data_IF_107794689379
#
_entry.id   IF_107794689379
#
_cell.length_a   1.000
_cell.length_b   1.000
_cell.length_c   1.000
_cell.angle_alpha   90.00
_cell.angle_beta   90.00
_cell.angle_gamma   90.00
#
_symmetry.space_group_name_H-M   'P 1'
#
loop_
_entity.id
_entity.type
_entity.pdbx_description
1 polymer ?
#
# COMPACT_ATOMS: atom_id res chain seq x y z
N UNK A 1 6.48 -0.84 21.38
CA UNK A 1 6.44 -1.76 20.33
C UNK A 1 5.86 -3.14 20.65
N UNK A 2 5.62 -3.67 21.74
CA UNK A 2 4.98 -4.91 21.55
C UNK A 2 3.81 -5.57 21.29
N UNK A 3 2.84 -4.51 21.16
CA UNK A 3 1.44 -4.80 19.99
C UNK A 3 1.79 -4.88 18.61
N UNK A 4 2.97 -4.64 17.95
CA UNK A 4 3.24 -4.51 16.34
C UNK A 4 4.15 -5.71 16.32
N UNK A 5 5.47 -6.17 17.45
CA UNK A 5 5.73 -7.86 17.66
C UNK A 5 4.37 -8.59 17.61
N UNK A 6 3.58 -8.59 18.31
CA UNK A 6 2.43 -9.33 19.09
C UNK A 6 1.73 -10.38 17.66
N UNK A 7 1.21 -8.59 16.38
CA UNK A 7 0.13 -8.54 15.20
C UNK A 7 1.08 -9.42 14.48
N UNK A 8 2.80 -9.17 14.12
CA UNK A 8 3.20 -10.28 13.25
C UNK A 8 3.84 -11.64 13.74
N UNK A 9 3.78 -11.65 15.11
CA UNK A 9 3.72 -13.07 15.48
C UNK A 9 2.67 -13.81 15.28
N UNK A 10 1.67 -13.29 15.59
CA UNK A 10 -0.06 -13.64 15.25
C UNK A 10 -0.26 -14.16 13.86
N UNK A 11 -0.04 -13.48 13.05
CA UNK A 11 0.04 -13.34 11.75
C UNK A 11 0.64 -14.97 11.42
N UNK A 12 2.66 -14.57 12.17
CA UNK A 12 3.32 -16.13 11.36
C UNK A 12 2.67 -17.47 12.29
N UNK A 13 2.31 -17.64 13.75
CA UNK A 13 1.60 -18.76 14.39
C UNK A 13 0.31 -19.28 13.47
N UNK A 14 -0.72 -18.45 13.34
CA UNK A 14 -1.51 -18.66 12.14
C UNK A 14 -1.71 -18.88 11.03
N UNK A 15 -0.35 -18.56 10.31
CA UNK A 15 0.20 -19.40 8.98
C UNK A 15 0.92 -20.52 9.24
N UNK A 16 1.50 -21.04 10.25
CA UNK A 16 1.67 -22.38 10.49
C UNK A 16 0.13 -23.29 11.13
N UNK A 17 -0.95 -22.98 11.26
CA UNK A 17 -2.00 -23.47 11.21
C UNK A 17 -2.75 -23.22 10.11
N UNK A 18 -2.22 -22.09 9.03
CA UNK A 18 -2.89 -22.45 7.56
C UNK A 18 -2.08 -23.53 6.73
N UNK A 19 -0.82 -24.06 6.93
CA UNK A 19 -0.15 -24.96 6.11
C UNK A 19 -0.46 -25.77 6.73
N UNK A 20 -0.18 -26.23 8.04
CA UNK A 20 -0.58 -27.79 8.26
C UNK A 20 -2.41 -28.45 8.04
N UNK A 21 -3.16 -27.30 7.77
CA UNK A 21 -4.88 -27.59 7.37
C UNK A 21 -4.63 -27.67 6.20
N UNK A 22 -4.13 -26.48 5.32
CA UNK A 22 -3.86 -26.97 3.60
C UNK A 22 -3.07 -28.32 3.37
N UNK A 23 -2.44 -28.90 3.96
CA UNK A 23 -2.40 -30.39 4.04
C UNK A 23 -3.05 -31.59 4.21
N UNK A 24 -3.69 -31.08 5.14
CA UNK A 24 -4.86 -32.22 5.40
C UNK A 24 -6.02 -32.41 5.31
N UNK A 25 -6.60 -31.02 4.64
CA UNK A 25 -7.82 -30.85 3.84
C UNK A 25 -7.72 -30.14 1.88
N UNK A 26 -8.70 -31.16 1.86
CA UNK A 26 -9.52 -31.30 0.42
C UNK A 26 -9.84 -29.75 0.10
N UNK A 27 -10.24 -28.70 0.83
CA UNK A 27 -10.89 -26.87 0.91
C UNK A 27 -10.38 -26.08 0.85
N UNK A 28 -8.94 -26.22 0.08
CA UNK A 28 -7.89 -24.96 0.22
C UNK A 28 -8.55 -23.46 0.30
N UNK A 29 -9.74 -23.27 -0.61
CA UNK A 29 -10.17 -21.60 -0.64
C UNK A 29 -10.80 -21.29 0.76
N UNK A 30 -11.48 -22.57 1.26
CA UNK A 30 -12.18 -22.28 2.88
C UNK A 30 -11.31 -21.45 3.88
N UNK A 31 -10.05 -22.48 3.72
CA UNK A 31 -8.80 -22.26 4.66
C UNK A 31 -8.07 -20.97 4.87
N UNK A 32 -7.98 -20.63 3.00
CA UNK A 32 -7.31 -19.81 2.10
C UNK A 32 -8.04 -18.51 3.27
N UNK A 33 -9.73 -18.59 2.90
CA UNK A 33 -10.41 -17.36 3.33
C UNK A 33 -10.84 -17.24 5.05
N UNK A 34 -10.74 -18.15 5.54
CA UNK A 34 -10.76 -17.80 7.10
C UNK A 34 -9.05 -17.41 7.50
N UNK A 35 -7.57 -17.72 6.61
CA UNK A 35 -6.98 -16.63 7.29
C UNK A 35 -6.63 -15.58 7.12
N UNK A 36 -7.29 -15.10 6.02
CA UNK A 36 -7.85 -13.51 5.17
C UNK A 36 -8.21 -13.26 6.02
N UNK A 37 -9.15 -13.57 6.55
CA UNK A 37 -10.28 -13.13 7.12
C UNK A 37 -9.57 -13.10 8.91
N UNK A 38 -9.11 -13.61 9.37
CA UNK A 38 -8.11 -13.55 10.67
C UNK A 38 -7.15 -12.41 10.54
N UNK A 39 -6.46 -12.58 9.67
CA UNK A 39 -4.97 -11.06 9.49
C UNK A 39 -6.01 -10.05 9.05
N UNK A 40 -6.94 -9.74 8.07
CA UNK A 40 -7.59 -8.37 8.44
C UNK A 40 -8.60 -7.92 9.46
N UNK A 41 -9.08 -8.75 10.17
CA UNK A 41 -9.87 -8.40 11.30
C UNK A 41 -8.80 -8.34 12.10
N UNK A 42 -7.50 -8.80 12.61
CA UNK A 42 -6.64 -8.77 13.54
C UNK A 42 -5.97 -7.23 13.27
N UNK A 43 -5.75 -7.02 12.24
CA UNK A 43 -5.48 -5.36 11.83
C UNK A 43 -6.57 -4.46 11.68
N UNK A 44 -7.62 -4.83 11.71
CA UNK A 44 -8.20 -3.63 11.91
C UNK A 44 -8.45 -3.42 13.52
N UNK A 45 -8.83 -4.64 13.96
CA UNK A 45 -8.66 -4.48 15.78
C UNK A 45 -7.58 -3.67 15.95
N UNK A 46 -6.31 -4.19 15.63
CA UNK A 46 -4.90 -3.23 16.56
C UNK A 46 -5.16 -1.94 15.64
N UNK A 47 -5.72 -1.24 14.28
CA UNK A 47 -5.97 -0.32 14.00
C UNK A 47 -6.32 0.21 14.99
N UNK A 48 -7.88 0.15 15.26
CA UNK A 48 -8.85 0.66 15.57
C UNK A 48 -8.75 0.84 17.03
N UNK A 49 -8.19 -0.12 18.31
CA UNK A 49 -8.31 -0.08 19.37
C UNK A 49 -6.84 1.06 19.85
N UNK A 50 -6.49 1.65 18.93
CA UNK A 50 -5.49 2.76 19.11
C UNK A 50 -5.61 4.20 19.96
N UNK A 51 -5.17 4.47 20.43
CA UNK A 51 -5.41 6.28 21.42
C UNK A 51 -5.52 6.80 19.82
N UNK A 52 -6.64 8.01 20.23
CA UNK A 52 -6.22 9.33 19.18
C UNK A 52 -5.29 10.02 19.09
N UNK A 53 -4.34 9.37 20.19
CA UNK A 53 -2.93 10.19 20.15
C UNK A 53 -1.81 9.54 19.28
N UNK A 54 -2.15 8.39 18.76
CA UNK A 54 -1.32 7.61 18.00
C UNK A 54 -1.05 7.92 15.90
N UNK A 55 -0.60 8.30 15.80
CA UNK A 55 -0.30 8.83 14.09
C UNK A 55 -0.25 10.20 14.22
N UNK A 56 0.71 10.59 13.62
CA UNK A 56 1.49 11.63 13.27
C UNK A 56 0.44 12.76 12.60
N UNK A 57 -0.40 12.52 11.67
CA UNK A 57 -1.35 13.61 11.07
C UNK A 57 -2.90 13.00 11.80
N UNK A 58 -2.79 12.29 12.58
CA UNK A 58 -4.23 11.87 13.51
C UNK A 58 -5.03 13.31 14.05
N UNK A 59 -4.29 13.67 14.53
CA UNK A 59 -5.12 14.80 15.29
C UNK A 59 -5.50 16.23 14.05
N UNK A 60 -4.93 16.34 13.22
CA UNK A 60 -5.62 17.09 12.21
C UNK A 60 -6.95 16.70 11.56
N UNK A 61 -6.62 15.22 11.61
CA UNK A 61 -7.76 14.38 11.18
C UNK A 61 -9.20 14.34 11.75
N UNK A 62 -8.84 14.56 13.37
CA UNK A 62 -9.93 14.32 14.58
C UNK A 62 -10.27 16.04 14.48
N UNK A 63 -9.21 16.56 14.73
CA UNK A 63 -10.30 18.23 14.65
C UNK A 63 -10.78 18.63 13.48
N UNK A 64 -10.71 18.06 12.41
CA UNK A 64 -11.60 17.88 10.83
C UNK A 64 -12.74 17.48 11.40
N UNK A 65 -12.92 16.35 11.72
CA UNK A 65 -14.17 15.11 12.11
C UNK A 65 -14.82 16.04 12.86
N UNK A 66 -14.07 16.32 14.27
CA UNK A 66 -15.16 16.75 14.65
C UNK A 66 -15.44 18.65 14.50
N UNK A 67 -15.15 19.35 13.86
CA UNK A 67 -16.01 20.24 12.89
C UNK A 67 -16.94 20.06 12.14
N UNK A 68 -17.24 18.77 11.80
CA UNK A 68 -17.92 18.27 10.54
C UNK A 68 -19.28 18.13 11.40
N UNK A 69 -19.87 18.22 12.52
CA UNK A 69 -20.48 17.93 13.10
C UNK A 69 -21.22 19.24 13.03
N UNK A 70 -20.70 20.23 13.27
CA UNK A 70 -21.39 22.20 13.51
C UNK A 70 -21.78 22.32 11.83
N UNK A 71 -21.24 21.62 10.92
CA UNK A 71 -21.89 22.07 9.29
C UNK A 71 -23.43 21.78 9.31
N UNK A 72 -23.96 22.67 9.04
CA UNK A 72 -25.53 22.40 8.56
C UNK A 72 -26.07 22.20 7.48
N UNK A 73 -25.31 21.88 6.68
CA UNK A 73 -25.56 21.72 4.63
C UNK A 73 -24.35 21.17 4.10
N UNK A 74 -24.35 20.43 3.38
CA UNK A 74 -23.32 19.91 2.40
C UNK A 74 -22.47 21.06 1.86
N UNK A 75 -23.50 22.07 1.33
CA UNK A 75 -22.72 23.64 0.85
C UNK A 75 -21.86 23.75 1.37
N UNK A 76 -22.16 24.54 2.76
CA UNK A 76 -20.78 25.00 3.68
C UNK A 76 -19.83 24.02 3.74
N UNK A 77 -20.04 22.63 3.71
CA UNK A 77 -18.59 21.59 3.41
C UNK A 77 -17.83 22.17 2.34
N UNK A 78 -18.52 22.35 1.15
CA UNK A 78 -17.46 22.49 0.35
C UNK A 78 -16.70 23.52 0.00
N UNK A 79 -17.07 24.42 1.01
CA UNK A 79 -16.39 25.95 0.88
C UNK A 79 -15.00 25.81 1.15
N UNK A 80 -14.64 24.73 2.32
CA UNK A 80 -13.16 24.68 3.06
C UNK A 80 -12.50 23.85 2.08
N UNK A 81 -11.28 24.85 1.73
CA UNK A 81 -10.11 24.14 0.92
C UNK A 81 -9.42 22.75 1.40
N UNK A 82 -9.55 22.35 3.16
CA UNK A 82 -8.42 21.64 3.06
C UNK A 82 -8.22 20.65 2.89
N UNK A 83 -9.18 19.93 2.59
CA UNK A 83 -8.97 18.42 1.94
C UNK A 83 -10.03 18.03 0.73
N UNK A 84 -9.70 17.04 0.31
CA UNK A 84 -10.45 16.19 -1.08
C UNK A 84 -11.65 15.56 -0.85
N UNK A 85 -12.69 16.16 -2.04
CA UNK A 85 -14.29 16.20 -1.45
C UNK A 85 -14.50 14.57 -1.06
N UNK A 86 -14.07 13.80 -1.65
CA UNK A 86 -14.94 12.43 -0.70
C UNK A 86 -14.28 12.35 0.17
N UNK A 87 -13.19 12.56 1.17
CA UNK A 87 -12.87 12.62 2.59
C UNK A 87 -13.51 13.34 2.94
N UNK A 88 -14.21 14.54 2.81
CA UNK A 88 -15.05 15.59 3.23
C UNK A 88 -16.72 14.64 3.26
N UNK A 89 -16.90 14.38 2.32
CA UNK A 89 -18.22 13.30 2.28
C UNK A 89 -18.37 12.76 3.18
N UNK A 90 -17.29 11.54 3.14
CA UNK A 90 -17.04 10.76 4.25
C UNK A 90 -17.40 10.82 5.24
N UNK A 91 -16.33 12.28 6.01
CA UNK A 91 -16.27 12.52 7.58
C UNK A 91 -17.53 13.33 7.99
N UNK A 92 -18.45 14.02 6.94
CA UNK A 92 -19.48 13.93 7.45
C UNK A 92 -20.54 12.90 7.50
N UNK A 93 -21.03 12.00 6.35
CA UNK A 93 -21.83 10.60 6.69
C UNK A 93 -21.33 10.09 7.88
N UNK A 94 -20.06 10.05 8.35
CA UNK A 94 -19.84 9.70 9.75
C UNK A 94 -20.51 10.31 11.20
N UNK A 95 -20.03 11.41 10.94
CA UNK A 95 -20.75 12.30 11.99
C UNK A 95 -22.27 12.77 11.81
N UNK A 96 -22.86 11.91 10.86
CA UNK A 96 -24.36 12.25 10.97
C UNK A 96 -24.77 10.90 12.12
N UNK A 97 -24.28 10.49 12.06
CA UNK A 97 -24.28 9.26 13.10
C UNK A 97 -23.67 9.17 14.57
N UNK A 98 -21.91 9.68 14.61
CA UNK A 98 -21.64 9.72 15.83
C UNK A 98 -20.71 10.95 15.34
N UNK A 99 -20.27 11.03 16.88
CA UNK A 99 -19.06 12.46 17.10
C UNK A 99 -17.66 12.04 17.65
N UNK A 100 -18.35 10.85 18.08
CA UNK A 100 -16.70 9.82 18.69
C UNK A 100 -15.58 9.75 17.82
N UNK A 101 -14.35 10.16 17.99
CA UNK A 101 -13.24 9.84 17.34
C UNK A 101 -13.27 8.35 17.48
N UNK A 102 -13.18 7.66 18.60
CA UNK A 102 -13.32 6.50 18.24
C UNK A 102 -13.78 5.62 17.62
N UNK A 103 -14.98 5.76 16.80
CA UNK A 103 -16.05 5.36 16.35
C UNK A 103 -15.34 5.84 14.71
N UNK A 104 -15.25 6.99 14.66
CA UNK A 104 -14.76 7.24 13.35
C UNK A 104 -13.49 6.48 12.79
N UNK A 105 -12.73 6.42 13.89
CA UNK A 105 -11.12 6.08 13.54
C UNK A 105 -11.01 4.47 12.93
N UNK A 106 -12.22 3.66 13.73
CA UNK A 106 -13.05 2.30 13.60
C UNK A 106 -13.28 2.32 12.36
N UNK A 107 -14.28 3.12 11.94
CA UNK A 107 -14.53 3.44 10.36
C UNK A 107 -13.71 3.29 9.32
N UNK A 108 -12.51 4.38 9.13
CA UNK A 108 -11.38 4.30 8.94
C UNK A 108 -11.06 3.32 8.93
N UNK A 109 -10.43 2.83 9.92
CA UNK A 109 -9.62 1.35 9.87
C UNK A 109 -10.15 0.00 8.88
N UNK A 110 -11.49 0.01 8.70
CA UNK A 110 -12.47 -0.73 8.09
C UNK A 110 -12.51 -0.70 6.58
N UNK A 111 -12.10 0.43 6.57
CA UNK A 111 -12.46 1.10 4.91
C UNK A 111 -10.88 1.12 4.26
N UNK A 112 -9.86 1.41 5.09
CA UNK A 112 -8.14 1.18 4.79
C UNK A 112 -8.08 -0.33 4.37
N UNK A 113 -8.60 -1.28 5.14
CA UNK A 113 -8.03 -2.60 5.33
C UNK A 113 -8.86 -3.78 4.60
N UNK A 114 -9.83 -3.49 4.53
CA UNK A 114 -11.10 -4.22 4.26
C UNK A 114 -10.62 -4.79 2.21
N UNK A 115 -10.39 -3.91 1.39
CA UNK A 115 -10.33 -4.29 0.33
C UNK A 115 -8.79 -4.42 -0.07
N UNK A 116 -7.65 -4.68 1.14
CA UNK A 116 -6.59 -5.07 1.14
C UNK A 116 -6.53 -6.51 1.50
N UNK A 117 -7.42 -6.73 2.03
CA UNK A 117 -7.95 -8.18 2.50
C UNK A 117 -8.50 -9.25 1.22
N UNK A 118 -9.53 -8.29 0.69
CA UNK A 118 -10.26 -8.49 0.19
C UNK A 118 -9.14 -9.38 -1.32
N UNK A 119 -8.02 -8.38 -1.81
CA UNK A 119 -7.32 -8.13 -2.83
C UNK A 119 -6.22 -9.13 -2.80
N UNK A 120 -5.66 -9.44 -1.44
CA UNK A 120 -5.03 -10.45 -0.91
C UNK A 120 -5.94 -11.93 -1.28
N UNK A 121 -6.62 -12.31 -0.91
CA UNK A 121 -7.81 -13.22 -0.91
C UNK A 121 -7.53 -13.59 -2.84
N UNK A 122 -8.43 -12.64 -3.32
CA UNK A 122 -8.40 -12.73 -4.67
C UNK A 122 -7.16 -13.08 -5.56
N UNK A 123 -5.93 -12.51 -5.75
CA UNK A 123 -4.79 -12.30 -6.35
C UNK A 123 -3.54 -13.17 -5.53
N UNK A 124 -3.41 -13.37 -4.35
CA UNK A 124 -1.89 -14.04 -3.87
C UNK A 124 -2.04 -15.19 -3.33
N UNK A 125 -0.62 -15.57 -4.39
CA UNK A 125 -0.46 -17.05 -4.08
C UNK A 125 0.21 -17.63 -2.93
N UNK A 126 0.16 -16.47 -2.26
CA UNK A 126 0.88 -17.08 -0.56
C UNK A 126 0.62 -15.55 0.18
N UNK A 127 -1.19 -16.10 0.85
CA UNK A 127 -1.61 -14.66 1.45
C UNK A 127 -1.09 -14.24 2.87
N UNK A 128 -0.03 -15.41 3.31
CA UNK A 128 0.50 -15.04 4.54
C UNK A 128 1.83 -13.94 4.32
N UNK A 129 2.52 -14.15 2.91
CA UNK A 129 4.14 -13.88 3.27
C UNK A 129 3.11 -12.11 2.18
N UNK A 130 2.12 -12.03 1.61
CA UNK A 130 1.15 -10.86 1.56
C UNK A 130 1.20 -9.70 3.06
N UNK A 131 0.28 -10.89 3.50
CA UNK A 131 0.66 -10.06 5.01
C UNK A 131 0.92 -9.39 5.56
N UNK A 132 2.59 -10.38 5.85
CA UNK A 132 3.78 -9.86 6.70
C UNK A 132 4.44 -8.86 5.49
N UNK A 133 4.18 -8.91 4.02
CA UNK A 133 5.19 -7.94 3.45
C UNK A 133 4.10 -6.71 3.49
N UNK A 134 2.96 -6.55 3.80
CA UNK A 134 2.80 -5.42 3.86
C UNK A 134 2.63 -4.68 5.04
N UNK A 135 2.71 -5.61 6.35
CA UNK A 135 2.75 -4.87 7.63
C UNK A 135 4.56 -4.57 7.59
N UNK A 136 5.33 -5.40 7.28
CA UNK A 136 6.92 -4.79 7.28
C UNK A 136 7.54 -4.27 6.01
N UNK A 137 6.99 -3.80 5.30
CA UNK A 137 7.30 -2.76 4.39
C UNK A 137 6.92 -1.27 4.58
N UNK A 138 6.06 -1.36 6.15
CA UNK A 138 5.47 0.05 6.56
C UNK A 138 4.20 0.24 6.01
N UNK A 139 3.51 -0.40 5.14
CA UNK A 139 2.01 -0.09 4.09
C UNK A 139 1.11 0.00 5.51
N UNK A 140 1.45 -0.86 6.45
CA UNK A 140 0.08 -1.04 7.42
C UNK A 140 0.41 -0.30 8.77
N UNK A 141 1.72 0.22 9.17
CA UNK A 141 2.16 1.21 9.91
C UNK A 141 1.38 2.81 9.52
N UNK A 142 1.72 3.40 8.17
CA UNK A 142 1.61 3.91 7.53
C UNK A 142 -0.06 4.34 7.88
N UNK A 143 -1.22 3.69 7.78
CA UNK A 143 -2.42 3.53 8.18
C UNK A 143 -2.79 4.30 9.29
N UNK A 144 -2.21 3.98 10.58
CA UNK A 144 -1.97 4.74 11.60
C UNK A 144 -1.89 6.13 11.52
N UNK A 145 -1.34 6.87 10.29
CA UNK A 145 -0.97 8.22 9.93
C UNK A 145 -2.42 8.67 9.45
N UNK A 146 -1.54 8.54 7.94
CA UNK A 146 -2.12 8.84 6.48
C UNK A 146 -3.48 8.54 5.98
N UNK A 147 -4.13 8.81 7.01
CA UNK A 147 -6.07 8.26 6.59
C UNK A 147 -6.13 8.32 5.38
N UNK A 148 -6.22 9.61 4.90
CA UNK A 148 -6.96 9.53 3.48
C UNK A 148 -6.15 8.97 2.15
N UNK A 149 -5.36 8.81 2.15
CA UNK A 149 -3.98 8.45 1.92
C UNK A 149 -4.00 6.66 1.57
N UNK A 150 -4.46 5.95 2.91
CA UNK A 150 -4.28 5.27 3.45
C UNK A 150 -5.45 4.15 2.71
N UNK A 151 -7.04 5.11 2.68
CA UNK A 151 -8.14 5.17 2.01
C UNK A 151 -8.11 4.58 0.25
N UNK A 152 -7.31 5.63 -0.22
CA UNK A 152 -6.40 5.75 -1.35
C UNK A 152 -6.13 4.61 -2.10
N UNK A 153 -5.15 4.43 -1.14
CA UNK A 153 -4.28 2.87 -1.18
C UNK A 153 -4.91 1.61 -1.53
N UNK A 154 -6.22 1.42 -0.84
CA UNK A 154 -6.58 0.26 -0.27
C UNK A 154 -7.48 0.17 -1.63
N UNK A 155 -7.93 0.86 -2.27
CA UNK A 155 -8.95 1.35 -3.68
C UNK A 155 -8.25 0.71 -4.34
N UNK A 156 -6.95 1.71 -4.94
CA UNK A 156 -6.32 1.38 -5.78
C UNK A 156 -5.71 -0.07 -5.80
N UNK A 157 -5.28 -0.42 -4.69
CA UNK A 157 -4.61 -1.94 -4.43
C UNK A 157 -5.55 -3.23 -5.33
N UNK A 158 -6.82 -2.19 -4.50
CA UNK A 158 -7.90 -3.23 -5.11
C UNK A 158 -8.40 -3.12 -6.98
N UNK A 159 -7.99 -2.26 -7.00
CA UNK A 159 -8.53 -1.88 -8.36
C UNK A 159 -7.94 -2.66 -9.69
N UNK A 160 -6.62 -3.76 -9.09
CA UNK A 160 -6.06 -4.61 -10.00
C UNK A 160 -6.67 -5.77 -10.54
N UNK A 161 -7.57 -5.95 -9.53
CA UNK A 161 -8.77 -6.59 -9.84
C UNK A 161 -9.36 -6.48 -11.91
N UNK A 162 -9.43 -4.99 -11.48
CA UNK A 162 -9.98 -4.87 -12.92
C UNK A 162 -9.27 -4.54 -14.26
N UNK A 163 -7.51 -4.48 -13.78
CA UNK A 163 -6.87 -4.55 -14.88
C UNK A 163 -6.27 -5.82 -15.07
N UNK A 164 -6.42 -7.17 -14.16
CA UNK A 164 -6.90 -8.09 -14.76
C UNK A 164 -7.92 -8.84 -15.60
N UNK A 165 -9.04 -8.60 -15.14
CA UNK A 165 -9.99 -8.57 -15.72
C UNK A 165 -10.63 -7.84 -16.97
N UNK A 166 -9.56 -7.10 -17.66
CA UNK A 166 -9.63 -6.30 -18.89
C UNK A 166 -11.19 -5.12 -18.33
N UNK A 167 -11.59 -4.55 -17.45
CA UNK A 167 -12.46 -3.82 -17.40
C UNK A 167 -12.17 -2.45 -16.76
N UNK A 168 -11.77 -2.12 -18.39
CA UNK A 168 -11.41 -0.64 -17.98
C UNK A 168 -12.36 0.65 -17.25
N UNK A 169 -13.54 0.51 -17.15
CA UNK A 169 -14.53 1.52 -16.82
C UNK A 169 -14.61 1.24 -15.65
N UNK A 170 -14.56 0.11 -14.88
CA UNK A 170 -14.38 -0.16 -13.79
C UNK A 170 -12.81 0.17 -12.40
N UNK A 171 -12.30 0.35 -13.66
CA UNK A 171 -10.38 0.65 -12.90
C UNK A 171 -10.65 2.27 -13.13
N UNK A 172 -11.08 2.57 -14.19
CA UNK A 172 -11.15 4.15 -14.14
C UNK A 172 -11.70 4.50 -13.58
N UNK A 173 -13.07 4.56 -12.99
CA UNK A 173 -13.90 4.66 -11.77
C UNK A 173 -13.66 4.55 -10.41
N UNK A 174 -12.75 3.42 -9.73
CA UNK A 174 -11.69 3.26 -9.27
C UNK A 174 -10.63 3.98 -8.64
N UNK A 175 -10.14 4.57 -9.91
CA UNK A 175 -8.85 4.98 -9.55
C UNK A 175 -9.52 7.08 -9.29
N UNK A 176 -10.56 7.08 -9.92
CA UNK A 176 -11.19 8.40 -9.27
C UNK A 176 -11.68 8.83 -8.55
N UNK A 177 -12.58 7.59 -7.88
CA UNK A 177 -13.02 7.22 -6.16
C UNK A 177 -12.11 7.72 -5.61
N UNK A 178 -10.87 6.75 -6.16
CA UNK A 178 -9.72 7.21 -5.00
C UNK A 178 -8.45 8.16 -4.78
N UNK A 179 -8.74 8.99 -5.75
CA UNK A 179 -8.68 10.68 -6.14
C UNK A 179 -9.67 11.43 -5.21
N UNK A 180 -10.90 11.09 -4.75
CA UNK A 180 -11.55 11.82 -3.90
C UNK A 180 -11.12 11.91 -2.79
N UNK A 181 -10.75 10.51 -2.70
CA UNK A 181 -9.91 10.39 -0.88
C UNK A 181 -8.51 11.20 -0.94
N UNK A 182 -7.78 11.10 -2.19
CA UNK A 182 -6.11 11.36 -2.19
C UNK A 182 -6.12 11.97 -3.80
N UNK A 183 -5.67 13.50 -4.22
CA UNK A 183 -5.46 13.46 -5.61
C UNK A 183 -4.44 12.78 -6.52
N UNK A 184 -3.55 12.34 -5.38
CA UNK A 184 -2.22 11.63 -5.97
C UNK A 184 -2.59 10.47 -6.48
N UNK A 185 -3.56 9.99 -6.36
CA UNK A 185 -3.98 8.52 -7.28
C UNK A 185 -3.70 8.47 -8.62
N UNK A 186 -4.84 9.54 -8.75
CA UNK A 186 -4.57 9.96 -10.54
C UNK A 186 -3.44 9.33 -11.34
N UNK A 187 -1.91 9.59 -10.38
CA UNK A 187 -1.16 8.93 -11.20
C UNK A 187 -1.27 7.82 -11.26
N UNK A 188 -1.71 6.32 -11.09
CA UNK A 188 -2.19 5.17 -11.46
C UNK A 188 -3.26 5.55 -12.67
N UNK A 189 -3.75 6.31 -13.02
CA UNK A 189 -4.42 6.45 -14.28
C UNK A 189 -3.93 5.68 -15.61
N UNK A 190 -2.42 5.79 -16.02
CA UNK A 190 -1.92 5.35 -17.10
C UNK A 190 -1.70 3.88 -16.56
N UNK A 191 -1.82 3.46 -15.67
CA UNK A 191 -1.17 1.94 -15.50
C UNK A 191 -1.95 0.79 -16.36
N UNK A 192 -3.75 0.87 -16.33
CA UNK A 192 -4.56 0.03 -17.45
C UNK A 192 -3.95 -0.14 -18.48
N UNK A 193 -2.88 0.65 -19.33
CA UNK A 193 -2.59 0.97 -20.43
C UNK A 193 -0.92 0.52 -20.58
N UNK A 194 0.05 0.74 -19.56
CA UNK A 194 1.09 0.57 -19.29
C UNK A 194 1.31 -1.11 -19.06
N UNK A 195 0.88 -1.67 -18.38
CA UNK A 195 0.57 -2.93 -17.80
C UNK A 195 0.63 -3.86 -19.21
N UNK A 196 0.06 -3.64 -20.35
CA UNK A 196 -0.04 -3.91 -21.74
C UNK A 196 1.54 -4.02 -22.07
N UNK A 197 2.61 -3.21 -22.08
CA UNK A 197 3.93 -3.49 -22.61
C UNK A 197 4.87 -4.74 -22.22
N UNK A 198 4.70 -5.56 -23.26
CA UNK A 198 5.63 -6.82 -22.52
C UNK A 198 7.21 -6.34 -22.72
N UNK A 199 7.56 -7.18 -21.35
CA UNK A 199 9.02 -6.81 -20.99
C UNK A 199 10.12 -7.66 -21.76
N UNK A 200 10.74 -6.82 -23.06
CA UNK A 200 11.87 -7.53 -23.53
C UNK A 200 13.30 -6.75 -23.63
N UNK A 201 14.39 -7.10 -24.43
CA UNK A 201 15.03 -6.09 -24.20
C UNK A 201 15.16 -4.73 -24.52
N UNK A 202 14.00 -4.21 -25.67
CA UNK A 202 13.94 -2.89 -26.41
C UNK A 202 13.03 -2.43 -25.57
N UNK A 203 12.19 -3.05 -24.63
CA UNK A 203 11.69 -2.04 -23.40
C UNK A 203 12.57 -2.24 -22.08
N UNK A 204 13.06 -2.59 -22.03
CA UNK A 204 14.06 -2.95 -21.01
C UNK A 204 15.36 -1.09 -21.06
N UNK A 205 16.11 -1.42 -22.19
CA UNK A 205 17.21 -0.30 -22.68
C UNK A 205 16.03 0.74 -22.69
N UNK A 206 14.89 0.80 -23.24
CA UNK A 206 13.85 2.46 -23.46
C UNK A 206 13.55 2.88 -21.93
N UNK A 207 13.34 1.80 -21.08
CA UNK A 207 12.93 2.37 -19.59
C UNK A 207 14.49 2.43 -18.64
N UNK A 208 15.52 2.08 -19.09
CA UNK A 208 16.81 2.42 -18.68
C UNK A 208 17.21 3.89 -19.29
N UNK A 209 17.22 4.06 -19.96
CA UNK A 209 17.28 5.67 -20.81
C UNK A 209 16.32 6.98 -20.36
N UNK A 210 14.99 6.24 -20.06
CA UNK A 210 14.29 6.54 -19.51
C UNK A 210 14.56 7.10 -18.22
N UNK A 211 14.91 6.17 -16.97
CA UNK A 211 15.82 6.31 -15.92
C UNK A 211 16.83 7.29 -15.83
N UNK A 212 17.97 7.49 -16.61
CA UNK A 212 18.73 8.35 -17.06
C UNK A 212 18.18 9.62 -17.02
N UNK A 213 17.42 9.69 -17.87
CA UNK A 213 17.08 10.78 -18.47
C UNK A 213 16.21 12.07 -17.31
N UNK A 214 15.23 11.17 -16.43
CA UNK A 214 14.62 11.63 -15.52
C UNK A 214 15.38 11.66 -14.24
N UNK A 215 16.33 11.08 -13.99
CA UNK A 215 17.51 11.26 -13.21
C UNK A 215 18.15 12.84 -13.47
N UNK A 216 18.87 12.78 -14.33
CA UNK A 216 19.56 14.20 -14.93
C UNK A 216 18.40 15.29 -14.53
N UNK A 217 17.47 14.87 -14.98
CA UNK A 217 16.76 16.69 -15.21
C UNK A 217 15.68 16.58 -14.15
N UNK A 218 15.62 15.57 -12.72
CA UNK A 218 14.67 15.46 -11.74
C UNK A 218 14.10 16.84 -11.30
N UNK A 219 15.42 17.73 -11.22
CA UNK A 219 14.84 19.39 -9.98
C UNK A 219 14.17 19.84 -11.62
N UNK A 220 14.42 19.69 -12.48
CA UNK A 220 13.64 20.31 -13.91
C UNK A 220 12.88 19.91 -13.72
N UNK A 221 12.28 18.73 -13.80
CA UNK A 221 10.78 17.92 -14.27
C UNK A 221 10.40 18.55 -12.83
N UNK A 222 10.51 18.27 -11.75
CA UNK A 222 9.92 18.40 -10.46
C UNK A 222 9.55 19.79 -10.73
N UNK A 223 10.60 20.80 -10.75
CA UNK A 223 9.99 21.98 -10.35
C UNK A 223 9.03 22.56 -11.72
N UNK A 224 8.58 22.06 -12.85
CA UNK A 224 7.13 22.21 -13.69
C UNK A 224 6.56 21.49 -12.70
N UNK A 225 6.59 20.51 -12.62
CA UNK A 225 5.25 19.76 -11.92
C UNK A 225 4.60 20.63 -10.49
N UNK A 226 5.76 21.21 -10.17
CA UNK A 226 5.11 21.47 -8.30
C UNK A 226 3.83 22.78 -8.67
N UNK A 227 4.56 23.27 -9.71
CA UNK A 227 4.13 24.65 -9.94
C UNK A 227 2.28 24.89 -10.36
N UNK A 228 1.95 23.11 -10.52
CA UNK A 228 0.90 22.80 -10.90
C UNK A 228 0.08 22.24 -10.17
N UNK A 229 0.41 22.48 -9.10
CA UNK A 229 0.21 21.38 -7.31
C UNK A 229 0.16 21.64 -6.24
N UNK A 230 1.25 22.53 -5.84
CA UNK A 230 1.01 23.43 -4.66
C UNK A 230 2.03 24.69 -5.27
N UNK A 231 1.19 25.60 -4.60
CA UNK A 231 1.50 27.28 -4.71
C UNK A 231 2.86 27.65 -3.54
N UNK A 232 3.45 26.72 -2.53
CA UNK A 232 4.34 26.67 -1.66
C UNK A 232 5.20 25.52 -1.44
N UNK A 233 6.33 24.73 -2.02
CA UNK A 233 6.95 23.69 -2.00
C UNK A 233 8.36 23.73 -1.38
N UNK A 234 9.26 23.89 -0.87
CA UNK A 234 10.52 23.30 -0.61
C UNK A 234 11.41 22.25 -0.99
N UNK A 235 11.93 22.30 -1.98
CA UNK A 235 13.11 21.59 -1.92
C UNK A 235 13.75 20.64 -1.12
N UNK A 236 13.27 19.40 -0.38
CA UNK A 236 13.93 18.75 0.51
C UNK A 236 14.21 17.61 0.69
N UNK A 237 15.70 17.49 0.26
CA UNK A 237 16.48 16.49 -0.20
C UNK A 237 15.92 15.10 1.24
N UNK A 238 15.95 14.05 0.17
CA UNK A 238 15.29 13.27 1.45
C UNK A 238 16.16 11.79 1.35
N UNK A 239 16.76 11.40 2.39
CA UNK A 239 17.80 9.98 2.54
C UNK A 239 16.91 8.66 1.95
N UNK A 240 16.30 8.59 0.57
CA UNK A 240 14.95 7.70 0.89
C UNK A 240 15.56 7.09 -0.47
N UNK A 241 16.91 7.33 -0.86
CA UNK A 241 18.03 6.35 -2.04
C UNK A 241 17.84 4.99 -1.33
N UNK A 242 18.20 4.95 -0.54
CA UNK A 242 18.40 3.14 -0.27
C UNK A 242 17.10 2.67 -0.26
N UNK A 243 16.31 2.91 0.21
CA UNK A 243 15.35 2.63 0.13
C UNK A 243 14.34 2.75 -0.79
N UNK A 244 14.70 3.37 -2.20
CA UNK A 244 14.55 2.95 -3.86
C UNK A 244 15.71 2.08 -4.01
N UNK A 245 16.84 1.80 -3.97
CA UNK A 245 18.05 0.69 -4.19
C UNK A 245 17.35 -0.57 -3.85
N UNK A 246 16.68 -0.95 -2.86
CA UNK A 246 16.35 -2.01 -1.87
C UNK A 246 15.03 -2.27 -2.78
N UNK A 247 14.12 -1.16 -3.47
CA UNK A 247 12.91 -1.58 -4.09
C UNK A 247 13.45 -1.98 -5.61
N UNK A 248 14.52 -1.47 -6.21
CA UNK A 248 14.81 -1.73 -7.20
C UNK A 248 15.74 -2.76 -7.77
N UNK A 249 15.88 -3.77 -6.52
CA UNK A 249 17.18 -4.60 -6.34
C UNK A 249 15.96 -5.88 -6.57
N UNK A 250 14.76 -5.41 -5.25
CA UNK A 250 13.82 -6.81 -5.53
C UNK A 250 13.05 -6.98 -6.74
N UNK A 251 13.05 -6.22 -7.76
CA UNK A 251 12.71 -5.96 -9.51
C UNK A 251 13.70 -6.64 -9.90
N UNK A 252 14.83 -6.37 -10.16
CA UNK A 252 15.71 -6.84 -10.85
C UNK A 252 16.23 -8.78 -10.56
N UNK A 253 16.08 -8.64 -9.21
CA UNK A 253 15.87 -10.11 -8.64
C UNK A 253 14.49 -10.90 -8.97
N UNK A 254 13.25 -10.13 -9.18
CA UNK A 254 12.34 -11.02 -9.87
C UNK A 254 12.50 -10.97 -11.31
N UNK A 255 13.47 -10.45 -11.94
CA UNK A 255 13.45 -10.58 -13.41
C UNK A 255 14.11 -11.67 -14.11
N UNK A 256 14.95 -12.06 -13.09
CA UNK A 256 15.06 -13.52 -13.50
C UNK A 256 14.50 -14.56 -13.51
N UNK A 257 13.26 -14.06 -12.97
CA UNK A 257 12.30 -15.23 -12.96
C UNK A 257 10.98 -14.73 -13.77
N UNK A 258 10.80 -14.04 -14.58
CA UNK A 258 10.09 -13.36 -14.80
C UNK A 258 9.23 -14.03 -16.47
N UNK A 259 9.99 -15.41 -17.23
CA UNK A 259 10.12 -16.10 -18.18
C UNK A 259 9.25 -17.52 -17.56
N UNK A 260 9.58 -17.61 -16.32
CA UNK A 260 8.58 -18.76 -15.94
C UNK A 260 7.56 -18.11 -15.14
N UNK A 261 7.43 -17.14 -14.36
CA UNK A 261 6.35 -16.26 -14.24
C UNK A 261 5.31 -16.00 -15.01
N UNK A 262 5.14 -15.58 -16.08
CA UNK A 262 4.73 -14.82 -17.29
C UNK A 262 3.94 -16.49 -18.06
N UNK A 263 4.90 -17.64 -18.56
CA UNK A 263 4.53 -18.61 -18.73
C UNK A 263 3.17 -19.84 -17.36
N UNK A 264 3.29 -19.24 -16.43
CA UNK A 264 1.87 -19.79 -15.40
C UNK A 264 0.57 -18.40 -15.78
N UNK A 265 0.85 -17.88 -15.91
CA UNK A 265 0.24 -16.62 -16.26
C UNK A 265 0.35 -15.43 -16.93
N UNK A 266 0.31 -14.73 -18.47
CA UNK A 266 0.62 -13.62 -18.47
C UNK A 266 0.09 -12.10 -18.06
N UNK A 267 -0.97 -12.80 -17.47
CA UNK A 267 -1.46 -11.24 -16.82
C UNK A 267 -0.84 -11.11 -15.94
N UNK A 268 0.35 -11.57 -15.25
CA UNK A 268 1.59 -11.59 -14.11
C UNK A 268 2.63 -10.43 -14.55
N UNK A 269 2.50 -10.12 -16.03
CA UNK A 269 3.09 -9.30 -16.38
C UNK A 269 2.56 -7.72 -16.17
N UNK A 270 1.82 -7.55 -15.56
CA UNK A 270 0.98 -6.67 -14.85
C UNK A 270 2.25 -6.29 -14.06
N UNK A 271 2.51 -6.88 -12.70
CA UNK A 271 3.03 -6.96 -11.43
C UNK A 271 4.43 -6.62 -11.95
N UNK A 272 5.16 -6.97 -13.22
CA UNK A 272 6.40 -6.18 -13.04
C UNK A 272 6.38 -5.10 -13.41
N UNK A 273 5.58 -4.60 -14.32
CA UNK A 273 5.08 -2.88 -14.95
C UNK A 273 5.18 -2.22 -13.68
N UNK A 274 4.43 -2.85 -12.84
CA UNK A 274 4.06 -1.97 -12.19
C UNK A 274 4.84 -1.34 -10.74
N UNK A 275 5.83 -2.25 -10.88
CA UNK A 275 6.50 -2.02 -9.49
C UNK A 275 8.25 -1.26 -10.33
N UNK A 276 8.44 -1.79 -11.63
CA UNK A 276 9.13 -0.86 -13.14
C UNK A 276 9.05 0.84 -12.24
N UNK A 277 7.56 0.66 -12.92
CA UNK A 277 6.80 2.15 -12.91
C UNK A 277 7.60 2.50 -12.02
N UNK A 278 7.07 2.15 -10.49
CA UNK A 278 7.25 2.67 -8.93
C UNK A 278 8.64 2.69 -8.56
N UNK A 279 9.44 2.11 -9.22
CA UNK A 279 10.63 1.90 -8.65
C UNK A 279 11.20 3.46 -9.79
N UNK A 280 10.74 3.66 -11.21
CA UNK A 280 11.00 4.73 -11.91
C UNK A 280 10.37 5.91 -11.43
N UNK A 281 9.43 5.75 -10.85
CA UNK A 281 8.84 7.48 -9.70
C UNK A 281 9.88 7.33 -8.77
N UNK A 282 10.22 6.37 -7.95
CA UNK A 282 10.96 6.97 -6.70
C UNK A 282 12.03 7.96 -7.02
N UNK A 283 12.61 7.53 -8.50
CA UNK A 283 14.13 8.74 -8.26
C UNK A 283 13.68 9.93 -8.04
N UNK A 284 11.89 10.50 -8.27
CA UNK A 284 11.82 12.17 -8.15
C UNK A 284 11.78 12.30 -6.54
N UNK A 285 11.76 11.35 -5.77
CA UNK A 285 11.60 11.13 -4.14
C UNK A 285 12.90 11.86 -3.73
N UNK A 286 14.07 11.97 -4.63
CA UNK A 286 15.60 12.98 -3.77
C UNK A 286 14.93 14.64 -4.19
N UNK A 287 14.16 14.50 -4.69
CA UNK A 287 13.71 16.22 -4.70
C UNK A 287 12.71 16.33 -3.81
N UNK A 288 11.79 15.55 -3.63
CA UNK A 288 11.01 15.76 -2.44
C UNK A 288 10.03 14.43 -1.86
N UNK A 289 10.21 14.67 -0.01
CA UNK A 289 9.69 13.69 0.79
C UNK A 289 8.30 12.88 0.29
N UNK A 290 7.65 13.71 0.02
CA UNK A 290 6.10 13.52 -0.50
C UNK A 290 5.79 12.64 -2.03
N UNK A 291 6.89 12.74 -2.73
CA UNK A 291 6.79 11.57 -4.16
C UNK A 291 7.15 10.32 -3.91
N UNK A 292 7.73 10.07 -2.41
CA UNK A 292 8.11 8.87 -2.32
C UNK A 292 6.33 8.08 -2.22
N UNK A 293 5.47 9.04 -1.63
CA UNK A 293 4.33 8.23 -1.04
C UNK A 293 3.49 8.37 -2.76
N UNK A 294 4.01 9.15 -3.79
CA UNK A 294 3.41 8.41 -5.02
C UNK A 294 3.38 7.71 -5.61
N UNK A 295 4.92 6.77 -5.42
CA UNK A 295 5.30 5.74 -6.14
C UNK A 295 4.50 5.01 -5.80
N UNK A 296 4.42 4.67 -4.07
CA UNK A 296 3.63 3.72 -3.47
C UNK A 296 2.12 3.14 -4.39
N UNK A 297 1.61 4.39 -5.12
CA UNK A 297 0.48 3.67 -5.67
C UNK A 297 0.92 2.61 -6.77
N UNK A 298 1.91 2.72 -7.82
CA UNK A 298 2.25 1.70 -7.88
C UNK A 298 3.69 0.65 -7.46
N UNK A 299 4.22 0.51 -6.39
CA UNK A 299 5.16 0.13 -6.02
C UNK A 299 4.74 -0.90 -4.71
N UNK A 300 3.70 -0.68 -4.02
CA UNK A 300 2.79 -1.47 -3.04
C UNK A 300 2.30 -2.80 -3.81
N UNK A 301 2.16 -3.30 -4.88
CA UNK A 301 2.00 -4.05 -5.74
C UNK A 301 3.18 -5.17 -5.63
N UNK A 302 4.21 -5.02 -5.10
CA UNK A 302 5.20 -6.12 -4.55
C UNK A 302 4.77 -6.82 -3.30
N UNK A 303 3.37 -6.72 -2.60
CA UNK A 303 2.95 -7.65 -1.57
C UNK A 303 2.49 -8.85 -2.41
N UNK A 304 1.96 -8.33 -3.96
CA UNK A 304 1.53 -9.49 -4.60
C UNK A 304 2.71 -10.15 -5.68
N UNK A 305 3.52 -9.15 -5.73
CA UNK A 305 4.80 -9.94 -6.80
C UNK A 305 5.69 -10.73 -6.29
N UNK A 306 6.15 -11.16 -4.83
CA UNK A 306 6.99 -11.23 -4.11
C UNK A 306 6.26 -12.85 -4.40
N UNK A 307 5.33 -13.22 -3.81
CA UNK A 307 4.15 -14.81 -3.38
C UNK A 307 4.68 -15.19 -5.13
N UNK A 308 4.12 -14.51 -6.15
CA UNK A 308 4.27 -15.24 -7.62
C UNK A 308 5.28 -15.65 -8.17
N UNK A 309 6.13 -14.64 -7.21
CA UNK A 309 7.85 -15.68 -7.90
C UNK A 309 8.35 -16.47 -7.39
N UNK A 310 7.91 -16.74 -5.85
CA UNK A 310 8.54 -17.72 -4.92
C UNK A 310 7.65 -18.96 -5.54
N UNK A 311 6.54 -18.47 -6.21
CA UNK A 311 5.47 -20.06 -6.52
C UNK A 311 5.99 -20.59 -7.55
N UNK A 312 7.17 -19.97 -8.30
CA UNK A 312 7.77 -20.94 -9.50
C UNK A 312 8.60 -21.04 -9.31
N UNK A 313 9.54 -21.52 -8.49
CA UNK A 313 10.53 -22.11 -8.35
C UNK A 313 10.04 -23.65 -7.61
N UNK A 314 10.85 -24.59 -8.16
CA UNK A 314 10.25 -25.93 -8.01
C UNK A 314 11.18 -26.60 -6.65
N UNK A 315 11.91 -26.09 -6.70
CA UNK A 315 12.56 -26.65 -5.12
C UNK A 315 11.71 -26.49 -4.06
N UNK A 316 11.69 -27.07 -3.11
CA UNK A 316 10.80 -26.73 -1.82
C UNK A 316 11.82 -26.17 -0.51
N UNK A 317 12.86 -26.83 -0.78
CA UNK A 317 13.89 -26.34 0.26
C UNK A 317 14.21 -25.08 0.31
N UNK A 318 14.79 -25.02 -1.32
CA UNK A 318 14.98 -23.63 -1.74
C UNK A 318 13.98 -22.16 -1.29
N UNK A 319 12.83 -22.89 -1.82
CA UNK A 319 11.45 -21.97 -1.78
C UNK A 319 11.72 -21.60 0.05
N UNK A 320 11.31 -22.39 1.06
CA UNK A 320 11.37 -22.55 2.56
C UNK A 320 12.70 -21.49 3.10
N UNK A 321 14.08 -21.60 2.23
CA UNK A 321 14.95 -20.95 2.44
C UNK A 321 14.82 -19.53 2.21
N UNK A 322 14.50 -19.30 1.18
CA UNK A 322 13.89 -17.71 0.71
C UNK A 322 13.28 -16.88 1.47
N UNK A 323 12.06 -18.00 2.21
CA UNK A 323 10.77 -17.57 2.59
C UNK A 323 11.11 -16.94 4.15
N UNK A 324 12.44 -17.99 4.47
CA UNK A 324 12.66 -17.93 5.84
C UNK A 324 13.71 -16.57 5.73
N UNK A 325 15.10 -16.28 4.92
CA UNK A 325 15.56 -15.24 4.42
C UNK A 325 14.62 -13.77 4.67
N UNK A 326 13.33 -13.92 3.58
CA UNK A 326 12.57 -12.83 3.34
C UNK A 326 11.61 -12.38 4.81
N UNK A 327 11.34 -13.23 5.44
CA UNK A 327 10.67 -12.99 7.20
C UNK A 327 11.46 -12.56 7.61
N UNK A 328 12.99 -13.13 7.71
CA UNK A 328 14.15 -12.28 9.31
C UNK A 328 14.41 -11.10 8.71
N UNK A 329 15.02 -10.85 6.98
CA UNK A 329 15.27 -9.34 6.57
C UNK A 329 14.06 -8.47 7.10
N UNK A 330 13.01 -8.74 6.71
CA UNK A 330 11.61 -7.81 6.75
C UNK A 330 11.33 -7.44 7.74
N UNK A 331 11.54 -8.45 9.47
CA UNK A 331 11.40 -8.35 10.35
C UNK A 331 12.71 -6.85 10.87
N UNK A 332 13.59 -7.71 10.20
CA UNK A 332 14.64 -6.77 10.88
C UNK A 332 14.41 -5.04 10.42
N UNK A 333 14.08 -4.69 9.15
CA UNK A 333 13.79 -3.53 8.20
C UNK A 333 12.08 -2.79 9.33
N UNK A 334 11.70 -3.93 9.79
CA UNK A 334 9.98 -3.23 9.93
C UNK A 334 10.67 -3.01 11.87
N UNK A 335 11.43 -3.41 12.31
CA UNK A 335 11.73 -3.36 13.75
C UNK A 335 12.72 -1.61 13.45
N UNK A 336 13.52 -1.49 12.61
CA UNK A 336 14.47 -0.41 12.27
C UNK A 336 13.27 0.77 12.06
N UNK A 337 12.14 0.48 11.34
CA UNK A 337 11.23 1.38 10.98
C UNK A 337 10.77 1.90 12.19
N UNK A 338 10.48 0.90 13.03
CA UNK A 338 9.30 1.07 14.32
C UNK A 338 10.21 1.96 15.38
N UNK A 339 11.76 1.95 14.94
CA UNK A 339 12.76 2.68 16.50
C UNK A 339 12.76 3.81 15.38
N UNK A 340 12.78 3.98 13.83
CA UNK A 340 13.31 5.64 13.65
C UNK A 340 11.36 6.11 14.34
N UNK A 341 10.22 5.42 14.29
CA UNK A 341 9.17 6.26 14.18
C UNK A 341 8.29 6.95 13.38
N UNK A 342 8.43 7.26 12.41
CA UNK A 342 8.38 8.76 11.52
C UNK A 342 6.64 8.56 11.26
N UNK A 343 6.03 7.48 11.82
CA UNK A 343 4.56 7.85 11.70
C UNK A 343 3.98 8.01 12.95
N UNK A 344 4.99 8.17 14.71
CA UNK A 344 4.30 8.52 15.75
C UNK A 344 3.58 7.14 16.36
N UNK A 345 4.03 6.27 15.91
CA UNK A 345 3.18 5.15 16.31
C UNK A 345 3.69 4.45 17.37
N UNK A 346 4.79 4.72 18.13
CA UNK A 346 5.60 3.86 19.08
C UNK A 346 6.27 5.13 20.32
N UNK A 347 5.45 4.74 21.54
CA UNK A 347 4.81 3.44 22.14
C UNK A 347 3.43 3.55 21.39
N UNK A 348 2.76 2.46 21.19
CA UNK A 348 1.41 2.37 20.70
C UNK A 348 0.52 2.38 22.25
N UNK A 349 -0.60 2.78 22.74
CA UNK A 349 -1.44 3.55 23.68
C UNK A 349 -2.71 2.78 23.21
N UNK A 350 -3.41 1.89 23.92
CA UNK A 350 -5.12 1.75 23.75
C UNK A 350 -6.10 3.37 23.75
N UNK A 351 -6.71 3.34 23.35
CA UNK A 351 -7.56 4.55 23.54
C UNK A 351 -8.16 4.58 24.71
N UNK A 352 -8.68 3.47 25.78
CA UNK A 352 -8.72 3.92 27.14
C UNK A 352 -7.85 3.55 28.12
N UNK A 353 -6.19 3.95 27.59
CA UNK A 353 -5.28 4.10 28.54
C UNK A 353 -4.29 6.15 28.32
#
# INVERSE_FOLDING_TARGET
MLIYIFTLSMIGLFSIGYNVLKVSNKNNEKIKSLFVLFATSLLIIVLSLRSYTIGADVPTYLTYFSSMSQYSTFDSLMLGHRFESGYKILNKLISIFTTNNQLFLMVIACIAIIPIGITIYKHSKMPFLSFTLYITLNYYSFTFSGLRQAISYAIIFNSYSYIQERKIFKFILSVLIASLFHQSALIFLPAYFLVKIKINKFTIISILLFNVMIFTFRQQIFAIFINFFYEDYGIVESKSFKWMLLCALIVIVGLFFYKKVISISQSNNALYILLIIGVSLMIFALVGTNIMRISNYYYMFVILFIPEIINVIKDKRLVLLIVYVLIVLNIIIYIWFLNIDGFNIVPYKFFWT
#
